data_IF_526717871924
#
_entry.id   IF_526717871924
#
_cell.length_a   1.000
_cell.length_b   1.000
_cell.length_c   1.000
_cell.angle_alpha   90.00
_cell.angle_beta   90.00
_cell.angle_gamma   90.00
#
_symmetry.space_group_name_H-M   'P 1'
#
loop_
_entity.id
_entity.type
_entity.pdbx_description
1 polymer ?
#
# COMPACT_ATOMS: atom_id res chain seq x y z
N UNK A 1 -7.18 -1.57 15.54
CA UNK A 1 -7.88 -0.56 15.00
C UNK A 1 -9.64 -1.52 14.47
N UNK A 2 -10.36 -1.36 14.01
CA UNK A 2 -11.78 -2.13 13.56
C UNK A 2 -11.77 -1.49 12.16
N UNK A 3 -12.59 -1.85 11.21
CA UNK A 3 -12.54 -1.52 10.15
C UNK A 3 -13.18 0.24 9.67
N UNK A 4 -13.97 0.93 10.82
CA UNK A 4 -14.70 1.66 10.92
C UNK A 4 -13.72 2.63 11.21
N UNK A 5 -12.88 2.51 12.48
CA UNK A 5 -11.62 3.57 12.87
C UNK A 5 -10.54 3.56 11.48
N UNK A 6 -10.70 2.20 11.12
CA UNK A 6 -9.22 2.48 9.77
C UNK A 6 -9.51 3.33 8.93
N UNK A 7 -11.00 3.34 8.05
CA UNK A 7 -11.71 4.45 7.04
C UNK A 7 -11.44 6.09 7.84
N UNK A 8 -11.77 5.74 9.09
CA UNK A 8 -11.71 7.33 9.50
C UNK A 8 -9.93 7.78 9.58
N UNK A 9 -8.86 6.63 10.32
CA UNK A 9 -7.66 6.90 10.38
C UNK A 9 -7.41 7.58 8.67
N UNK A 10 -7.23 6.69 7.78
CA UNK A 10 -6.80 6.58 6.49
C UNK A 10 -6.80 8.46 6.35
N UNK A 11 -6.37 9.08 5.48
CA UNK A 11 -6.47 10.54 5.25
C UNK A 11 -7.71 10.68 3.80
N UNK A 12 -7.70 9.31 2.75
CA UNK A 12 -8.64 9.02 1.84
C UNK A 12 -9.93 8.85 2.18
N UNK A 13 -10.34 8.55 3.55
CA UNK A 13 -11.06 8.01 4.19
C UNK A 13 -12.28 6.96 2.85
N UNK A 14 -11.18 6.20 2.65
CA UNK A 14 -11.71 5.17 2.07
C UNK A 14 -12.73 4.45 2.24
N UNK A 15 -14.18 4.20 1.65
CA UNK A 15 -14.91 3.24 1.70
C UNK A 15 -15.08 1.96 2.55
N UNK A 16 -15.56 1.14 3.15
CA UNK A 16 -15.53 0.20 3.76
C UNK A 16 -15.21 -0.75 2.38
N UNK A 17 -16.14 -1.12 1.88
CA UNK A 17 -15.98 -2.12 0.59
C UNK A 17 -14.66 -1.89 -0.40
N UNK A 18 -14.00 -0.54 -0.39
CA UNK A 18 -12.43 -0.30 -1.07
C UNK A 18 -11.82 -1.11 -0.07
N UNK A 19 -11.88 -0.95 1.05
CA UNK A 19 -10.85 -1.74 2.24
C UNK A 19 -11.06 -3.14 2.41
N UNK A 20 -12.16 -3.54 2.09
CA UNK A 20 -12.22 -5.48 1.83
C UNK A 20 -11.51 -5.37 0.43
N UNK A 21 -11.97 -4.78 -0.56
CA UNK A 21 -10.72 -5.05 -1.89
C UNK A 21 -9.13 -5.24 -1.67
N UNK A 22 -8.78 -3.80 -0.73
CA UNK A 22 -7.32 -4.34 -0.07
C UNK A 22 -6.63 -5.51 0.37
N UNK A 23 -7.82 -5.59 1.21
CA UNK A 23 -7.74 -6.69 2.49
C UNK A 23 -7.80 -8.35 1.64
N UNK A 24 -8.57 -8.91 0.39
CA UNK A 24 -8.92 -9.11 -0.16
C UNK A 24 -7.37 -9.78 -1.29
N UNK A 25 -6.95 -8.50 -1.64
CA UNK A 25 -5.88 -8.35 -2.46
C UNK A 25 -4.67 -8.72 -2.24
N UNK A 26 -4.52 -8.38 -0.14
CA UNK A 26 -3.72 -8.52 0.38
C UNK A 26 -2.22 -7.37 0.13
N UNK A 27 -2.92 -6.32 -0.58
CA UNK A 27 -2.75 -4.80 -0.88
C UNK A 27 -2.22 -3.98 0.89
N UNK A 28 -3.33 -4.55 1.73
CA UNK A 28 -2.98 -3.60 3.38
C UNK A 28 -2.72 -4.59 3.91
N UNK A 29 -1.97 -4.18 5.19
CA UNK A 29 -1.81 -5.27 6.27
C UNK A 29 -2.89 -5.24 7.53
N UNK A 30 -3.28 -6.54 7.99
CA UNK A 30 -4.51 -7.11 8.24
C UNK A 30 -3.76 -8.21 8.94
N UNK A 31 -4.71 -7.86 10.20
CA UNK A 31 -4.97 -9.60 11.22
C UNK A 31 -6.27 -9.75 11.59
N UNK A 32 -6.33 -10.86 12.07
CA UNK A 32 -7.95 -11.78 12.30
C UNK A 32 -7.49 -11.74 13.49
N UNK A 33 -8.46 -11.48 14.14
CA UNK A 33 -8.84 -11.78 15.57
C UNK A 33 -9.76 -12.64 16.09
N UNK A 34 -10.10 -13.70 16.15
CA UNK A 34 -11.08 -14.60 16.07
C UNK A 34 -11.97 -14.36 14.63
N UNK A 35 -13.18 -14.00 14.92
CA UNK A 35 -13.97 -13.44 13.56
C UNK A 35 -13.93 -12.21 12.79
N UNK A 36 -13.27 -11.27 13.45
CA UNK A 36 -12.99 -10.08 12.97
C UNK A 36 -11.74 -9.91 12.81
N UNK A 37 -11.48 -8.89 11.41
CA UNK A 37 -10.53 -8.02 11.19
C UNK A 37 -9.52 -7.15 11.92
N UNK A 38 -8.64 -6.93 12.31
CA UNK A 38 -8.54 -5.95 13.26
C UNK A 38 -7.10 -5.47 12.42
N UNK A 39 -7.01 -3.77 12.84
CA UNK A 39 -5.54 -3.71 11.88
C UNK A 39 -4.56 -2.99 13.26
N UNK A 40 -3.32 -3.01 12.77
CA UNK A 40 -2.36 -2.51 13.99
C UNK A 40 -1.70 -1.22 13.49
N UNK A 41 -1.95 -0.11 14.46
CA UNK A 41 -2.13 1.17 13.43
C UNK A 41 -0.49 1.50 13.64
N UNK A 42 0.38 1.00 14.24
CA UNK A 42 1.95 0.64 13.57
C UNK A 42 2.18 0.28 12.32
N UNK A 43 1.63 -1.25 11.62
CA UNK A 43 1.64 -1.52 10.36
C UNK A 43 0.77 -0.72 8.97
N UNK A 44 0.09 0.06 9.72
CA UNK A 44 -0.57 0.93 9.18
C UNK A 44 0.42 1.90 8.54
N UNK A 45 0.45 2.68 9.73
CA UNK A 45 1.89 3.61 9.50
C UNK A 45 2.93 3.19 8.69
N UNK A 46 3.11 2.26 8.51
CA UNK A 46 4.50 1.87 7.86
C UNK A 46 4.06 1.50 6.55
N UNK A 47 3.01 1.02 6.44
CA UNK A 47 2.35 0.71 4.98
C UNK A 47 2.38 1.96 4.44
N UNK A 48 2.05 3.36 5.01
CA UNK A 48 1.17 4.36 4.56
C UNK A 48 2.69 4.93 4.19
N UNK A 49 4.05 4.79 5.43
CA UNK A 49 5.18 5.52 4.30
C UNK A 49 6.00 4.98 3.62
N UNK A 50 5.62 3.42 3.12
CA UNK A 50 5.89 2.51 2.07
C UNK A 50 4.87 2.52 1.11
N UNK A 51 3.97 2.93 0.76
CA UNK A 51 2.93 2.91 0.32
C UNK A 51 2.56 4.32 -0.51
N UNK A 52 3.59 5.67 0.02
CA UNK A 52 4.20 6.32 -0.39
C UNK A 52 4.97 6.34 -2.12
N UNK A 53 4.38 5.49 -2.70
CA UNK A 53 4.61 4.85 -4.31
C UNK A 53 5.48 6.03 -4.59
N UNK A 54 7.06 5.42 -5.39
CA UNK A 54 7.91 5.82 -6.25
C UNK A 54 7.45 7.18 -6.54
N UNK A 55 8.10 8.48 -6.16
CA UNK A 55 7.62 9.70 -7.24
C UNK A 55 7.76 9.52 -8.68
N UNK A 56 7.25 10.50 -9.28
CA UNK A 56 7.48 10.22 -10.72
C UNK A 56 9.24 9.92 -11.46
N UNK A 57 10.20 10.65 -10.84
CA UNK A 57 11.42 10.61 -10.67
C UNK A 57 11.73 9.04 -10.91
N UNK A 58 11.17 8.45 -9.54
CA UNK A 58 11.64 7.09 -9.15
C UNK A 58 11.08 5.76 -10.15
N UNK A 59 9.73 6.37 -10.87
CA UNK A 59 9.93 5.17 -12.06
C UNK A 59 10.10 5.69 -13.34
N UNK A 60 10.48 7.25 -12.99
CA UNK A 60 11.49 7.82 -14.66
C UNK A 60 12.83 6.87 -14.48
N UNK A 61 13.83 6.93 -13.37
CA UNK A 61 14.93 6.29 -13.27
C UNK A 61 14.94 5.11 -13.21
N UNK A 62 13.65 4.32 -12.91
CA UNK A 62 13.89 2.67 -13.47
C UNK A 62 13.99 2.50 -14.81
N UNK A 63 13.08 3.69 -15.65
CA UNK A 63 12.65 3.29 -16.75
C UNK A 63 13.89 3.67 -17.77
N UNK A 64 15.16 4.72 -16.93
CA UNK A 64 16.37 5.02 -17.45
C UNK A 64 17.19 3.88 -17.59
N UNK A 65 17.27 3.48 -16.38
CA UNK A 65 18.25 2.14 -16.21
C UNK A 65 17.69 0.70 -16.86
N UNK A 66 17.01 1.01 -17.56
CA UNK A 66 16.42 -0.46 -18.04
C UNK A 66 16.42 0.06 -19.59
N UNK A 67 16.84 1.04 -19.74
CA UNK A 67 17.17 1.66 -21.15
C UNK A 67 19.09 1.37 -21.57
N UNK A 68 19.08 1.81 -20.25
CA UNK A 68 20.66 1.64 -20.06
C UNK A 68 21.43 0.01 -20.14
N UNK A 69 20.51 -0.64 -19.29
CA UNK A 69 21.03 -1.63 -19.55
C UNK A 69 20.69 -2.58 -20.55
N UNK A 70 19.48 -2.21 -21.70
CA UNK A 70 19.42 -2.93 -22.83
C UNK A 70 20.61 -2.00 -23.71
N UNK A 71 21.37 -1.33 -23.77
CA UNK A 71 22.07 -0.37 -24.56
C UNK A 71 23.42 -1.05 -24.69
N UNK A 72 24.37 -1.64 -23.61
CA UNK A 72 25.04 -2.34 -23.29
C UNK A 72 25.36 -3.43 -23.50
N UNK A 73 24.53 -4.43 -23.99
CA UNK A 73 23.72 -5.65 -24.65
C UNK A 73 24.45 -5.37 -26.55
N UNK A 74 23.90 -4.44 -26.64
CA UNK A 74 24.17 -4.29 -28.38
C UNK A 74 25.65 -3.69 -28.72
#
# INVERSE_FOLDING_TARGET
MDIDELCAYLPSHPAKQTVYGWVSTKQIPVHKINKALAFLQSEIDDWLKNKSHKTQDDLMEEAKQFVESKKIIR
#
